data_IF_101891917537
#
_entry.id   IF_101891917537
#
_cell.length_a   1.000
_cell.length_b   1.000
_cell.length_c   1.000
_cell.angle_alpha   90.00
_cell.angle_beta   90.00
_cell.angle_gamma   90.00
#
_symmetry.space_group_name_H-M   'P 1'
#
loop_
_entity.id
_entity.type
_entity.pdbx_description
1 polymer ?
#
# COMPACT_ATOMS: atom_id res chain seq x y z
N UNK A 1 -0.21 -3.64 5.68
CA UNK A 1 1.67 -3.62 6.24
C UNK A 1 2.74 -2.96 4.96
N UNK A 2 2.46 -3.59 4.11
CA UNK A 2 3.01 -3.53 3.11
C UNK A 2 3.18 -2.26 2.24
N UNK A 3 1.47 -1.39 2.05
CA UNK A 3 1.50 -0.34 1.16
C UNK A 3 1.74 0.54 1.95
N UNK A 4 1.72 0.53 3.54
CA UNK A 4 2.25 1.93 3.85
C UNK A 4 3.55 1.89 4.43
N UNK A 5 4.61 0.99 4.19
CA UNK A 5 6.45 0.82 4.29
C UNK A 5 6.62 1.43 2.76
N UNK A 6 6.00 1.32 1.79
CA UNK A 6 6.44 1.80 0.43
C UNK A 6 6.31 2.94 0.50
N UNK A 7 4.73 3.66 1.04
CA UNK A 7 4.80 4.96 1.02
C UNK A 7 5.67 5.94 1.88
N UNK A 8 6.35 5.65 3.07
CA UNK A 8 7.04 5.79 4.03
C UNK A 8 8.50 6.05 3.40
N UNK A 9 8.72 4.54 2.65
CA UNK A 9 10.52 4.57 2.17
C UNK A 9 10.04 5.73 0.63
N UNK A 10 9.32 5.60 0.30
CA UNK A 10 9.30 6.40 -0.81
C UNK A 10 9.42 8.44 -0.72
N UNK A 11 8.79 8.76 0.97
CA UNK A 11 9.02 9.60 1.09
C UNK A 11 10.71 9.90 1.81
N UNK A 12 10.89 9.19 2.42
CA UNK A 12 12.52 9.15 2.37
C UNK A 12 14.03 9.30 1.26
N UNK A 13 13.15 8.86 0.40
CA UNK A 13 13.91 8.78 -0.88
C UNK A 13 13.65 10.20 -1.80
N UNK A 14 12.35 10.49 -1.38
CA UNK A 14 11.98 11.93 -2.24
C UNK A 14 12.95 12.90 -1.30
N UNK A 15 13.40 12.97 -0.10
CA UNK A 15 14.10 13.72 0.63
C UNK A 15 15.44 13.89 0.36
N UNK A 16 15.88 12.81 -0.58
CA UNK A 16 17.35 12.66 -1.17
C UNK A 16 17.17 13.40 -2.52
N UNK A 17 16.37 13.77 -3.17
CA UNK A 17 16.17 14.16 -4.25
C UNK A 17 15.75 13.43 -5.68
N UNK A 18 14.70 12.32 -5.43
CA UNK A 18 15.65 10.76 -6.26
C UNK A 18 13.46 10.98 -6.25
N UNK A 19 12.97 11.45 -7.53
CA UNK A 19 11.34 11.03 -7.61
C UNK A 19 11.23 9.90 -7.42
N UNK A 20 10.18 9.47 -6.85
CA UNK A 20 9.10 8.40 -6.47
C UNK A 20 7.80 8.20 -7.06
N UNK A 21 7.34 6.89 -7.38
CA UNK A 21 6.05 7.02 -7.68
C UNK A 21 5.74 5.67 -7.15
N UNK A 22 4.37 5.29 -6.32
CA UNK A 22 3.83 4.61 -5.53
C UNK A 22 2.78 4.33 -6.30
N UNK A 23 2.61 2.78 -6.91
CA UNK A 23 1.69 2.03 -7.54
C UNK A 23 0.80 1.55 -6.22
N UNK A 24 -0.30 1.63 -6.39
CA UNK A 24 -1.03 0.60 -5.23
C UNK A 24 -2.74 0.59 -5.34
N UNK A 25 -2.73 -0.80 -4.43
CA UNK A 25 -4.23 -1.26 -4.57
C UNK A 25 -5.41 -1.04 -3.46
N UNK A 26 -4.14 -0.49 -2.33
CA UNK A 26 -4.82 0.11 -0.87
C UNK A 26 -4.92 1.75 -0.61
N UNK A 27 -6.29 2.14 -1.64
CA UNK A 27 -6.05 3.74 -1.69
C UNK A 27 -6.48 4.58 -0.61
N UNK A 28 -6.95 3.93 0.36
CA UNK A 28 -7.20 4.43 2.50
C UNK A 28 -5.60 4.49 3.07
N UNK A 29 -4.91 3.68 2.61
CA UNK A 29 -3.81 3.55 3.25
C UNK A 29 -2.60 4.49 2.52
N UNK A 30 -2.84 4.33 1.50
CA UNK A 30 -1.62 5.17 1.06
C UNK A 30 -2.05 6.46 0.85
N UNK A 31 -3.10 7.04 0.99
CA UNK A 31 -4.17 8.36 1.27
C UNK A 31 -3.46 8.36 2.35
N UNK A 32 -3.68 7.74 3.52
CA UNK A 32 -3.50 8.19 5.12
C UNK A 32 -2.03 8.16 4.99
N UNK A 33 -1.11 7.75 4.42
CA UNK A 33 0.53 7.45 4.42
C UNK A 33 1.44 8.64 3.92
N UNK A 34 0.43 9.43 3.32
CA UNK A 34 0.64 10.69 2.10
C UNK A 34 1.88 10.57 1.51
N UNK A 35 1.66 9.22 0.59
CA UNK A 35 3.22 8.88 0.12
C UNK A 35 3.19 10.23 -1.24
N UNK A 36 4.27 10.45 -1.75
CA UNK A 36 4.63 11.74 -2.20
C UNK A 36 4.13 11.42 -3.45
N UNK A 37 3.64 10.90 -4.14
CA UNK A 37 3.04 10.46 -5.73
C UNK A 37 2.80 9.19 -5.36
N UNK A 38 1.67 9.04 -5.88
CA UNK A 38 0.74 7.56 -5.87
C UNK A 38 0.20 7.19 -7.27
N UNK A 39 -0.12 5.95 -8.03
CA UNK A 39 -1.00 5.68 -8.62
C UNK A 39 -1.87 4.51 -8.24
N UNK A 40 -3.07 4.78 -8.11
CA UNK A 40 -4.19 3.76 -7.27
C UNK A 40 -4.88 3.00 -8.35
N UNK A 41 -4.87 1.72 -8.35
CA UNK A 41 -5.92 1.25 -9.36
C UNK A 41 -6.28 -0.26 -8.46
N UNK A 42 -8.06 -0.13 -8.94
CA UNK A 42 -8.71 -1.40 -8.24
C UNK A 42 -8.36 -2.73 -8.53
N UNK A 43 -7.64 -3.36 -8.16
CA UNK A 43 -6.73 -4.44 -8.58
C UNK A 43 -6.63 -5.57 -6.93
N UNK A 44 -7.22 -6.58 -7.63
CA UNK A 44 -6.25 -7.65 -5.89
C UNK A 44 -4.52 -7.07 -5.42
N UNK A 45 -4.62 -7.54 -4.64
CA UNK A 45 -3.06 -7.42 -3.93
C UNK A 45 -2.53 -8.07 -4.32
N UNK A 46 -1.17 -7.88 -4.96
CA UNK A 46 -0.28 -8.45 -6.00
C UNK A 46 -0.36 -8.70 -7.35
N UNK A 47 -1.56 -8.13 -7.95
CA UNK A 47 -1.61 -7.57 -8.99
C UNK A 47 -1.74 -6.38 -9.50
N UNK A 48 -1.25 -4.99 -8.36
CA UNK A 48 -1.44 -3.56 -8.82
C UNK A 48 -0.69 -3.27 -10.62
N UNK A 49 0.22 -4.52 -10.98
CA UNK A 49 1.11 -3.68 -12.11
C UNK A 49 0.21 -4.42 -13.11
N UNK A 50 -0.36 -4.75 -13.53
CA UNK A 50 -1.99 -5.30 -14.46
C UNK A 50 -2.46 -6.96 -14.47
N UNK A 51 -2.91 -7.26 -15.07
CA UNK A 51 -3.86 -8.32 -14.86
C UNK A 51 -2.95 -9.32 -15.41
N UNK A 52 -2.66 -10.62 -15.14
CA UNK A 52 -1.67 -11.88 -15.36
C UNK A 52 -2.42 -11.89 -17.31
N UNK A 53 -1.16 -12.17 -18.12
CA UNK A 53 -1.25 -12.58 -19.40
C UNK A 53 -2.26 -11.39 -20.42
N UNK A 54 -2.25 -9.98 -20.16
CA UNK A 54 -2.31 -8.73 -20.34
C UNK A 54 -1.30 -7.98 -20.23
N UNK A 55 -0.86 -7.86 -21.65
CA UNK A 55 0.54 -7.45 -21.55
C UNK A 55 -0.33 -5.85 -21.90
N UNK A 56 -1.66 -5.39 -22.84
CA UNK A 56 -2.32 -4.27 -22.75
C UNK A 56 -2.59 -3.33 -21.79
N UNK A 57 -2.98 -4.03 -20.40
CA UNK A 57 -3.60 -3.78 -19.43
C UNK A 57 -2.61 -3.81 -18.35
N UNK A 58 -0.52 -4.21 -18.52
CA UNK A 58 0.34 -4.02 -18.29
C UNK A 58 0.74 -2.70 -18.83
N UNK A 59 1.05 -2.64 -19.67
CA UNK A 59 1.82 -1.24 -20.40
C UNK A 59 1.03 -0.12 -20.57
N UNK A 60 -0.27 -0.23 -20.16
CA UNK A 60 -0.94 0.95 -19.64
C UNK A 60 -0.57 1.55 -18.25
N UNK A 61 -1.00 0.62 -17.28
CA UNK A 61 -0.83 1.08 -16.01
C UNK A 61 0.99 1.58 -15.69
N UNK A 62 1.82 0.92 -16.34
CA UNK A 62 3.08 0.91 -16.36
C UNK A 62 3.29 2.58 -16.76
N UNK A 63 2.68 2.65 -18.13
CA UNK A 63 3.01 4.41 -18.75
C UNK A 63 2.37 5.32 -18.16
N UNK A 64 1.36 4.92 -17.37
CA UNK A 64 0.65 5.82 -16.53
C UNK A 64 1.09 6.15 -15.23
N UNK A 65 1.79 5.09 -14.54
CA UNK A 65 2.44 5.37 -13.28
C UNK A 65 4.36 6.42 -13.56
N UNK A 66 4.42 5.60 -14.86
CA UNK A 66 6.15 6.51 -15.53
C UNK A 66 5.45 7.86 -15.49
N UNK A 67 4.16 8.25 -16.49
CA UNK A 67 3.66 9.48 -16.70
C UNK A 67 3.76 10.65 -15.19
N UNK A 68 3.02 9.97 -14.16
CA UNK A 68 2.58 10.46 -12.75
C UNK A 68 3.90 10.73 -12.33
N UNK A 69 4.93 10.23 -12.47
CA UNK A 69 6.44 11.00 -12.03
C UNK A 69 6.62 12.62 -12.20
N UNK A 70 6.00 13.14 -13.65
CA UNK A 70 6.19 14.38 -13.80
C UNK A 70 4.87 15.13 -13.59
N UNK A 71 3.85 14.32 -13.68
CA UNK A 71 2.23 14.74 -13.77
C UNK A 71 2.06 15.51 -12.49
N UNK A 72 2.54 14.38 -10.89
CA UNK A 72 2.34 15.20 -9.94
C UNK A 72 3.28 15.88 -9.42
N UNK A 73 3.13 17.20 -9.30
CA UNK A 73 3.58 17.98 -8.86
C UNK A 73 3.54 18.29 -7.25
N UNK A 74 1.77 18.17 -6.57
CA UNK A 74 1.54 18.59 -5.69
C UNK A 74 2.15 16.82 -4.45
N UNK A 75 2.87 16.46 -3.61
CA UNK A 75 3.58 16.30 -2.39
C UNK A 75 1.58 15.28 -1.96
N UNK A 76 1.64 13.64 -1.91
CA UNK A 76 0.40 13.39 -1.19
C UNK A 76 -0.74 12.96 -2.63
N UNK A 77 -0.44 13.19 -3.40
CA UNK A 77 -1.21 13.32 -4.73
C UNK A 77 -1.61 11.80 -5.22
N UNK A 78 -2.54 11.61 -5.03
CA UNK A 78 -3.44 9.88 -6.29
C UNK A 78 -3.73 10.35 -7.18
N UNK A 79 -3.67 9.46 -8.13
CA UNK A 79 -3.93 9.55 -9.37
C UNK A 79 -5.05 7.94 -9.29
N UNK A 80 -6.01 8.18 -9.64
CA UNK A 80 -6.71 7.04 -9.88
C UNK A 80 -6.53 6.60 -11.23
N UNK A 81 -6.57 5.81 -12.06
CA UNK A 81 -6.20 4.63 -13.28
C UNK A 81 -7.61 4.40 -13.42
N UNK A 82 -8.65 4.85 -12.51
CA UNK A 82 -9.95 4.16 -13.25
C UNK A 82 -10.17 2.89 -13.61
N UNK A 83 -9.51 1.97 -13.28
CA UNK A 83 -9.38 0.30 -13.85
C UNK A 83 -9.88 -0.26 -13.03
N UNK A 84 -10.60 -1.56 -12.94
CA UNK A 84 -11.66 -2.07 -12.38
C UNK A 84 -11.21 -3.68 -12.33
N UNK A 85 -10.80 -4.09 -11.22
CA UNK A 85 -9.81 -6.11 -12.10
C UNK A 85 -11.93 -6.52 -12.43
N UNK A 86 -12.50 -6.46 -11.87
CA UNK A 86 -13.88 -7.47 -12.99
C UNK A 86 -15.12 -6.26 -13.31
N UNK A 87 -16.53 -5.97 -13.46
CA UNK A 87 -17.31 -5.59 -13.64
C UNK A 87 -18.29 -5.66 -12.28
N UNK A 88 -18.13 -6.46 -11.66
CA UNK A 88 -18.64 -6.46 -9.75
C UNK A 88 -17.21 -6.10 -9.32
N UNK A 89 -17.96 -6.23 -8.04
CA UNK A 89 -17.31 -6.06 -6.33
C UNK A 89 -16.88 -7.60 -5.85
N UNK A 90 -17.40 -8.51 -6.10
CA UNK A 90 -18.01 -9.91 -6.10
C UNK A 90 -15.99 -10.55 -5.62
N UNK A 91 -15.25 -9.83 -6.75
CA UNK A 91 -13.93 -10.92 -6.06
C UNK A 91 -13.26 -10.13 -4.70
N UNK A 92 -13.63 -9.10 -4.31
CA UNK A 92 -13.25 -8.63 -2.92
C UNK A 92 -13.63 -9.39 -1.99
N UNK A 93 -14.75 -9.64 -1.70
CA UNK A 93 -15.08 -10.92 -0.85
C UNK A 93 -14.35 -12.54 -0.35
N UNK A 94 -13.81 -12.60 -1.57
CA UNK A 94 -13.25 -14.09 -1.87
C UNK A 94 -11.81 -13.69 -1.91
N UNK A 95 -11.05 -12.86 -2.07
CA UNK A 95 -9.75 -12.25 -1.84
C UNK A 95 -9.22 -11.57 -0.50
N UNK A 96 -10.14 -10.63 0.43
CA UNK A 96 -10.08 -10.04 1.34
C UNK A 96 -10.79 -10.84 2.44
N UNK A 97 -11.61 -12.32 2.44
CA UNK A 97 -11.47 -12.61 3.47
C UNK A 97 -11.53 -14.01 3.55
N UNK A 98 -10.61 -14.58 4.47
CA UNK A 98 -10.52 -16.15 4.44
C UNK A 98 -11.66 -16.74 4.45
N UNK A 99 -11.54 -17.38 3.33
CA UNK A 99 -13.12 -18.67 2.94
C UNK A 99 -12.96 -19.07 4.33
N UNK A 100 -14.06 -19.20 5.14
CA UNK A 100 -15.02 -20.12 5.85
C UNK A 100 -14.72 -21.18 5.34
N UNK A 101 -14.01 -22.40 5.63
CA UNK A 101 -14.14 -23.45 4.86
C UNK A 101 -12.58 -23.92 4.50
N UNK A 102 -11.89 -23.42 4.26
CA UNK A 102 -10.23 -24.30 3.95
C UNK A 102 -10.15 -24.64 5.05
N UNK A 103 -9.57 -25.94 4.79
CA UNK A 103 -9.06 -26.29 6.18
C UNK A 103 -7.80 -26.06 6.50
N UNK A 104 -7.50 -26.14 7.65
CA UNK A 104 -6.09 -25.63 8.34
C UNK A 104 -5.35 -26.66 8.18
N UNK A 105 -5.17 -27.41 7.13
CA UNK A 105 -4.49 -27.95 6.37
C UNK A 105 -3.32 -27.88 4.94
N UNK A 106 -3.75 -26.88 4.24
CA UNK A 106 -2.79 -26.95 3.33
C UNK A 106 -2.71 -25.38 3.00
N UNK A 107 -2.30 -23.85 4.27
CA UNK A 107 -1.42 -23.24 4.32
C UNK A 107 -0.66 -23.50 5.16
N UNK A 108 0.58 -24.18 5.16
CA UNK A 108 1.92 -24.06 5.67
C UNK A 108 2.16 -22.82 5.66
N UNK A 109 1.79 -21.60 6.49
CA UNK A 109 2.40 -20.43 5.95
C UNK A 109 3.67 -20.47 6.99
N UNK A 110 5.07 -20.81 6.65
CA UNK A 110 6.18 -21.07 7.29
C UNK A 110 6.80 -19.60 8.12
N UNK A 111 5.61 -18.86 8.41
CA UNK A 111 6.12 -17.52 9.68
C UNK A 111 5.71 -17.75 10.68
N UNK A 112 6.66 -17.25 11.58
CA UNK A 112 6.65 -17.06 13.01
C UNK A 112 5.02 -16.91 12.81
N UNK A 113 4.80 -17.80 14.30
CA UNK A 113 3.18 -17.29 15.07
C UNK A 113 3.13 -15.77 15.18
N UNK A 114 2.11 -15.15 14.56
CA UNK A 114 1.78 -13.80 14.98
C UNK A 114 1.49 -13.40 16.28
N UNK A 115 2.64 -12.70 16.93
CA UNK A 115 1.80 -11.75 18.35
C UNK A 115 0.36 -11.56 18.09
N UNK A 116 -0.24 -11.65 19.17
CA UNK A 116 -1.19 -10.89 19.30
C UNK A 116 -1.36 -9.53 19.61
N UNK A 117 -0.36 -8.99 20.42
CA UNK A 117 0.15 -7.61 20.43
C UNK A 117 1.06 -7.13 19.04
N UNK A 118 1.31 -5.86 18.53
CA UNK A 118 2.21 -5.05 18.03
C UNK A 118 3.47 -5.22 18.64
N UNK A 119 4.66 -5.66 17.73
CA UNK A 119 5.59 -5.71 17.97
C UNK A 119 6.62 -4.48 18.06
N UNK A 120 6.75 -3.80 18.80
CA UNK A 120 7.67 -2.52 18.01
C UNK A 120 9.03 -2.52 18.65
N UNK A 121 10.13 -2.00 17.69
CA UNK A 121 11.45 -2.05 17.58
C UNK A 121 12.15 -1.67 19.41
N UNK A 122 11.58 -0.38 19.25
CA UNK A 122 11.45 0.29 20.26
C UNK A 122 10.58 1.27 21.03
N UNK A 123 10.78 1.36 22.56
CA UNK A 123 10.01 2.26 23.04
C UNK A 123 9.16 3.13 22.77
N UNK A 124 10.00 4.20 21.95
CA UNK A 124 9.54 5.73 21.06
C UNK A 124 8.34 5.03 19.93
N UNK A 125 8.67 3.96 19.18
CA UNK A 125 8.04 3.68 18.36
C UNK A 125 6.45 3.37 19.11
N UNK A 126 6.36 3.14 20.44
CA UNK A 126 4.95 2.54 20.96
C UNK A 126 3.94 3.69 21.20
N UNK A 127 5.02 5.13 21.59
CA UNK A 127 4.60 6.05 21.77
C UNK A 127 4.16 6.89 20.63
N UNK A 128 4.32 6.69 19.34
CA UNK A 128 3.99 7.29 17.73
C UNK A 128 2.46 6.21 17.68
N UNK A 129 2.66 5.14 18.13
CA UNK A 129 1.45 4.52 17.09
C UNK A 129 0.16 5.20 17.52
N UNK A 130 -0.69 4.74 16.38
CA UNK A 130 -2.15 5.12 17.03
C UNK A 130 -2.87 4.51 17.80
N UNK A 131 -3.52 4.99 18.71
CA UNK A 131 -4.50 4.13 19.68
C UNK A 131 -5.35 3.05 18.67
N UNK A 132 -6.07 3.55 17.63
CA UNK A 132 -7.54 3.15 16.98
C UNK A 132 -6.19 1.89 15.91
N UNK A 133 -4.95 2.39 15.63
CA UNK A 133 -4.20 1.43 14.63
C UNK A 133 -3.13 1.25 15.37
N UNK A 134 -3.10 0.34 16.28
CA UNK A 134 -1.27 -0.16 17.35
C UNK A 134 -0.32 -0.23 16.26
N UNK A 135 -0.14 -0.89 14.91
CA UNK A 135 0.23 -1.03 14.01
C UNK A 135 0.45 0.06 13.12
N UNK A 136 -0.20 0.99 13.08
CA UNK A 136 0.34 2.28 11.88
C UNK A 136 1.13 3.49 12.84
N UNK A 137 2.12 3.59 12.66
CA UNK A 137 3.51 4.83 13.21
C UNK A 137 3.16 5.60 11.59
N UNK A 138 2.89 6.87 12.59
CA UNK A 138 2.57 8.13 11.59
C UNK A 138 3.90 9.20 12.26
N UNK A 139 4.64 9.11 11.42
CA UNK A 139 5.76 10.00 11.72
C UNK A 139 5.78 11.38 11.68
N UNK A 140 4.77 12.22 11.35
CA UNK A 140 4.46 13.47 11.33
C UNK A 140 4.36 14.16 12.94
N UNK A 141 4.31 13.51 13.84
CA UNK A 141 4.16 13.58 15.19
C UNK A 141 6.03 14.15 15.54
N UNK A 142 6.61 13.59 14.80
CA UNK A 142 8.00 13.58 14.94
C UNK A 142 8.50 14.97 14.35
N UNK A 143 7.94 15.08 13.72
CA UNK A 143 8.83 16.60 13.58
C UNK A 143 8.14 18.04 13.78
N UNK A 144 7.07 17.66 14.77
CA UNK A 144 6.31 18.92 15.57
C UNK A 144 7.48 19.48 16.93
N UNK A 145 8.34 18.67 17.27
CA UNK A 145 9.31 19.23 18.47
C UNK A 145 10.92 19.47 17.89
N UNK A 146 10.94 20.43 16.93
CA UNK A 146 12.06 20.81 17.16
C UNK A 146 12.09 22.64 17.18
#
# INVERSE_FOLDING_TARGET
>A
MCHQSVGLIAKQIEQQGIPTVCLSSALSITQSVKAPRAVYIDYPLGHTAGKPNDPGDQEFILRRALSAIADITEPGSVIDLERRWSDSDEWKNTVMRPSKGRSEKTSSDDRIERFSTPQYQTSEDAEVADAHCPTCIFTEKTLSKA
#
